data_IF_350477070131
#
_entry.id   IF_350477070131
#
_cell.length_a   1.000
_cell.length_b   1.000
_cell.length_c   1.000
_cell.angle_alpha   90.00
_cell.angle_beta   90.00
_cell.angle_gamma   90.00
#
_symmetry.space_group_name_H-M   'P 1'
#
loop_
_entity.id
_entity.type
_entity.pdbx_description
1 polymer ?
#
# COMPACT_ATOMS: atom_id res chain seq x y z
N UNK A 1 -9.36 -14.45 -1.03
CA UNK A 1 -9.09 -14.05 -2.26
C UNK A 1 -7.62 -13.52 -1.87
N UNK A 2 -6.78 -13.27 -3.07
CA UNK A 2 -5.52 -13.12 -2.55
C UNK A 2 -5.38 -11.30 -2.47
N UNK A 3 -3.88 -11.05 -1.90
CA UNK A 3 -3.57 -9.49 -1.38
C UNK A 3 -4.41 -8.71 -2.61
N UNK A 4 -3.90 -9.23 -3.80
CA UNK A 4 -3.37 -7.79 -5.38
C UNK A 4 -5.24 -8.60 -5.33
N UNK A 5 -6.16 -9.33 -5.47
CA UNK A 5 -7.09 -9.82 -5.30
C UNK A 5 -8.23 -8.40 -3.88
N UNK A 6 -7.72 -8.29 -3.04
CA UNK A 6 -8.25 -7.69 -1.96
C UNK A 6 -8.51 -6.06 -2.17
N UNK A 7 -6.69 -5.94 -2.44
CA UNK A 7 -6.60 -4.82 -3.04
C UNK A 7 -7.17 -3.89 -4.17
N UNK A 8 -7.42 -4.68 -5.04
CA UNK A 8 -8.22 -4.38 -6.26
C UNK A 8 -9.60 -4.14 -6.17
N UNK A 9 -10.16 -5.31 -4.88
CA UNK A 9 -11.65 -4.86 -3.97
C UNK A 9 -12.37 -3.71 -3.38
N UNK A 10 -11.14 -2.76 -3.70
CA UNK A 10 -10.69 -1.81 -2.55
C UNK A 10 -10.93 -0.01 -3.85
N UNK A 11 -10.92 -0.69 -5.19
CA UNK A 11 -10.83 0.60 -5.66
C UNK A 11 -11.60 1.33 -5.86
N UNK A 12 -11.79 2.57 -6.50
CA UNK A 12 -13.07 3.74 -5.64
C UNK A 12 -13.24 3.86 -4.37
N UNK A 13 -12.66 3.27 -3.33
CA UNK A 13 -12.74 3.35 -1.93
C UNK A 13 -12.22 5.27 -1.99
N UNK A 14 -12.73 5.91 -1.27
CA UNK A 14 -12.76 7.90 -1.17
C UNK A 14 -11.52 7.87 -0.42
N UNK A 15 -10.58 8.57 -0.70
CA UNK A 15 -9.51 8.70 0.25
C UNK A 15 -9.91 9.28 1.79
N UNK A 16 -9.69 9.17 2.99
CA UNK A 16 -9.74 9.43 4.31
C UNK A 16 -8.74 8.75 5.16
N UNK A 17 -8.11 9.86 6.14
CA UNK A 17 -6.84 9.94 7.04
C UNK A 17 -7.29 8.67 7.84
N UNK A 18 -6.58 7.50 8.01
CA UNK A 18 -6.54 6.92 8.81
C UNK A 18 -7.67 6.03 8.76
N UNK A 19 -8.33 6.19 7.53
CA UNK A 19 -9.68 4.88 6.96
C UNK A 19 -9.01 4.05 6.81
N UNK A 20 -10.39 3.09 7.39
CA UNK A 20 -9.96 1.44 7.14
C UNK A 20 -11.35 0.66 6.71
N UNK A 21 -12.54 1.27 6.39
CA UNK A 21 -13.76 1.18 5.84
C UNK A 21 -13.97 0.75 4.20
N UNK A 22 -13.83 -0.08 3.99
CA UNK A 22 -13.76 0.01 2.45
C UNK A 22 -15.45 0.30 1.80
N UNK A 23 -15.19 1.31 0.25
CA UNK A 23 -16.02 1.66 0.18
C UNK A 23 -16.55 3.09 0.82
N UNK A 24 -16.07 3.51 2.20
CA UNK A 24 -16.26 4.49 2.98
C UNK A 24 -15.24 5.49 3.08
N UNK A 25 -13.72 5.10 3.34
CA UNK A 25 -12.62 5.25 3.53
C UNK A 25 -11.45 4.87 3.88
N UNK A 26 -10.60 5.07 3.05
CA UNK A 26 -8.97 4.45 3.10
C UNK A 26 -7.84 5.45 3.07
N UNK A 27 -6.69 5.62 3.95
CA UNK A 27 -5.83 5.87 3.44
C UNK A 27 -4.63 4.98 2.71
N UNK A 28 -3.56 6.06 2.66
CA UNK A 28 -2.28 4.93 1.63
C UNK A 28 -2.15 3.42 2.52
N UNK A 29 -1.93 3.89 3.38
CA UNK A 29 -1.51 2.97 4.61
C UNK A 29 -2.75 1.83 4.86
N UNK A 30 -4.47 2.55 4.87
CA UNK A 30 -5.07 1.64 4.91
C UNK A 30 -5.34 0.42 3.79
N UNK A 31 -4.69 0.81 2.68
CA UNK A 31 -4.82 0.01 1.18
C UNK A 31 -4.41 -1.71 2.13
N UNK A 32 -2.96 -1.77 2.02
CA UNK A 32 -2.64 -2.73 2.54
C UNK A 32 -3.05 -3.78 3.65
N UNK A 33 -3.28 -2.48 4.77
CA UNK A 33 -3.57 -3.16 6.19
C UNK A 33 -5.00 -4.06 5.74
N UNK A 34 -6.11 -3.13 5.23
CA UNK A 34 -7.16 -3.92 5.05
C UNK A 34 -7.31 -5.04 3.43
N UNK A 35 -6.20 -5.19 2.46
CA UNK A 35 -6.23 -6.32 1.83
C UNK A 35 -5.75 -7.05 2.51
N UNK A 36 -4.85 -7.21 3.47
CA UNK A 36 -4.49 -8.53 4.53
C UNK A 36 -5.62 -8.90 5.27
N UNK A 37 -6.38 -8.44 5.85
CA UNK A 37 -7.81 -8.23 6.31
C UNK A 37 -8.44 -9.05 5.54
N UNK A 38 -8.71 -8.86 4.05
CA UNK A 38 -9.91 -9.51 3.38
C UNK A 38 -9.21 -10.98 3.13
N UNK A 39 -8.16 -10.58 2.35
CA UNK A 39 -7.23 -11.71 2.11
C UNK A 39 -7.21 -13.29 3.01
N UNK A 40 -7.50 -12.81 4.22
CA UNK A 40 -7.55 -13.71 5.50
C UNK A 40 -5.58 -14.00 5.68
N UNK A 41 -5.08 -13.30 5.62
CA UNK A 41 -3.43 -13.39 5.69
C UNK A 41 -2.98 -12.82 7.03
N UNK A 42 -3.77 -11.82 7.65
CA UNK A 42 -3.66 -11.12 8.89
C UNK A 42 -5.10 -10.86 9.91
N UNK A 43 -4.88 -11.00 11.00
CA UNK A 43 -6.49 -10.83 11.64
C UNK A 43 -6.75 -9.56 11.91
N UNK A 44 -7.64 -9.05 11.92
CA UNK A 44 -7.97 -7.58 12.04
C UNK A 44 -7.79 -6.94 12.87
N UNK A 45 -7.18 -7.45 14.12
CA UNK A 45 -6.11 -6.39 14.91
C UNK A 45 -5.12 -6.16 14.31
N UNK A 46 -4.58 -6.14 13.37
CA UNK A 46 -3.49 -6.19 12.62
C UNK A 46 -3.28 -5.06 12.00
N UNK A 47 -2.70 -3.72 12.89
CA UNK A 47 -2.91 -2.48 12.28
C UNK A 47 -1.72 -1.23 12.11
N UNK A 48 -1.48 -0.72 11.30
CA UNK A 48 0.11 0.35 11.27
C UNK A 48 -1.12 2.12 11.69
N UNK A 49 -0.49 2.33 12.96
CA UNK A 49 -1.79 3.88 13.49
C UNK A 49 -0.54 4.65 14.17
N UNK A 50 0.65 4.29 14.35
CA UNK A 50 1.81 5.01 14.73
C UNK A 50 2.58 5.84 13.84
N UNK A 51 2.08 6.31 12.56
CA UNK A 51 2.49 7.29 11.57
C UNK A 51 1.35 8.93 11.42
N UNK A 52 2.12 9.97 11.33
CA UNK A 52 1.23 11.03 11.35
C UNK A 52 0.64 11.25 9.83
N UNK A 53 -0.55 12.26 10.71
CA UNK A 53 -1.26 12.42 9.50
C UNK A 53 -0.57 13.24 8.36
N UNK A 54 0.38 13.86 8.81
CA UNK A 54 1.41 14.99 8.05
C UNK A 54 2.69 14.45 7.92
N UNK A 55 2.99 13.65 6.38
CA UNK A 55 4.21 13.22 6.07
C UNK A 55 5.47 13.75 6.86
N UNK A 56 6.32 13.18 8.22
CA UNK A 56 7.12 13.36 8.61
C UNK A 56 8.09 12.59 8.48
N UNK A 57 7.94 11.03 8.00
CA UNK A 57 8.81 10.06 7.99
C UNK A 57 8.49 9.15 8.97
N UNK A 58 7.39 9.22 10.19
CA UNK A 58 7.03 8.12 10.83
C UNK A 58 6.80 6.96 10.57
N UNK A 59 6.19 6.90 9.07
CA UNK A 59 5.92 5.72 8.67
C UNK A 59 6.90 4.43 8.23
N UNK A 60 7.83 4.97 7.94
CA UNK A 60 8.69 3.42 7.50
C UNK A 60 9.47 3.28 8.83
N UNK A 61 9.89 3.34 9.68
CA UNK A 61 10.35 2.83 11.25
C UNK A 61 8.71 1.87 11.60
N UNK A 62 7.61 2.01 11.21
CA UNK A 62 6.36 1.47 11.52
C UNK A 62 6.45 0.02 10.65
N UNK A 63 6.47 -0.01 8.95
CA UNK A 63 6.69 -0.74 8.11
C UNK A 63 7.92 -1.57 8.39
N UNK A 64 9.09 -1.15 9.12
CA UNK A 64 10.34 -2.18 9.23
C UNK A 64 9.91 -3.38 10.95
N UNK A 65 8.91 -2.43 11.48
CA UNK A 65 8.48 -3.14 12.90
C UNK A 65 7.17 -4.13 12.40
N UNK A 66 6.77 -4.21 11.42
CA UNK A 66 5.64 -4.87 11.34
C UNK A 66 5.43 -6.38 9.73
N UNK A 67 6.42 -5.83 8.76
CA UNK A 67 6.64 -6.11 7.43
C UNK A 67 8.05 -6.61 7.83
N UNK A 68 8.03 -7.78 6.40
CA UNK A 68 9.78 -7.82 5.94
C UNK A 68 9.72 -7.36 4.81
N UNK A 69 11.34 -6.50 5.26
CA UNK A 69 11.52 -5.84 3.50
C UNK A 69 12.17 -6.65 2.67
N UNK A 70 12.12 -6.54 1.36
CA UNK A 70 12.35 -6.83 -0.11
C UNK A 70 13.03 -6.20 -0.91
N UNK A 71 14.32 -6.71 -1.17
CA UNK A 71 15.01 -5.65 -2.24
C UNK A 71 14.52 -5.62 -3.65
N UNK A 72 14.82 -4.44 -3.98
CA UNK A 72 13.39 -3.77 -5.48
C UNK A 72 13.54 -4.95 -6.52
N UNK A 73 14.60 -5.62 -7.02
CA UNK A 73 14.88 -6.40 -7.58
C UNK A 73 13.76 -7.50 -7.49
N UNK A 74 13.44 -7.89 -6.33
CA UNK A 74 12.40 -9.04 -5.96
C UNK A 74 11.32 -8.88 -5.67
N UNK A 75 10.72 -7.49 -5.91
CA UNK A 75 9.03 -7.24 -5.67
C UNK A 75 8.49 -8.08 -6.31
N UNK A 76 7.33 -8.30 -6.27
CA UNK A 76 6.36 -9.11 -7.04
C UNK A 76 4.80 -8.36 -6.65
N UNK A 77 3.70 -9.29 -7.19
CA UNK A 77 2.45 -8.74 -7.39
C UNK A 77 1.88 -9.41 -5.68
N UNK A 78 1.64 -8.58 -4.76
CA UNK A 78 1.25 -8.35 -3.16
C UNK A 78 2.47 -7.97 -2.29
N UNK A 79 2.91 -7.63 -2.52
CA UNK A 79 4.19 -6.52 -1.93
C UNK A 79 4.01 -5.23 -1.74
N UNK A 80 4.46 -4.70 -1.08
CA UNK A 80 4.01 -3.54 -0.65
C UNK A 80 5.37 -2.72 -0.90
N UNK A 81 4.73 -1.64 -1.65
CA UNK A 81 5.80 -0.61 -2.05
C UNK A 81 5.95 1.00 -1.47
N UNK A 82 7.00 1.32 -0.73
CA UNK A 82 6.87 2.99 -0.13
C UNK A 82 7.60 3.81 -1.50
N UNK A 83 7.00 4.40 -1.76
CA UNK A 83 7.61 5.77 -2.74
C UNK A 83 7.38 7.04 -1.91
N UNK A 84 8.40 8.06 -2.59
CA UNK A 84 8.67 9.30 -2.21
C UNK A 84 7.76 9.97 -3.55
N UNK A 85 6.47 10.22 -3.36
CA UNK A 85 5.23 11.18 -4.27
C UNK A 85 5.35 12.82 -4.22
N UNK A 86 6.55 13.44 -5.06
CA UNK A 86 6.67 14.81 -4.77
C UNK A 86 7.43 14.91 -3.58
N UNK A 87 6.42 16.10 -3.34
CA UNK A 87 6.86 16.61 -1.47
C UNK A 87 6.59 15.40 -0.38
N UNK A 88 5.83 14.59 -0.62
CA UNK A 88 5.03 13.72 0.34
C UNK A 88 6.66 12.30 0.31
N UNK A 89 7.10 11.89 1.64
CA UNK A 89 8.43 11.52 1.46
C UNK A 89 7.62 9.73 1.40
N UNK A 90 6.59 9.79 2.36
CA UNK A 90 6.67 8.38 2.26
C UNK A 90 5.04 7.98 1.59
N UNK A 91 4.63 7.44 0.42
CA UNK A 91 3.26 7.05 0.38
C UNK A 91 3.50 5.27 0.12
N UNK A 92 2.24 4.72 0.58
CA UNK A 92 2.24 3.21 0.00
C UNK A 92 1.61 2.79 -0.80
N UNK A 93 1.88 1.46 -1.27
CA UNK A 93 0.74 0.87 -2.06
C UNK A 93 0.71 -0.73 -2.47
N UNK A 94 0.27 -0.87 -2.94
CA UNK A 94 0.30 -2.40 -3.34
C UNK A 94 0.55 -3.19 -4.58
N UNK A 95 1.58 -3.84 -5.01
CA UNK A 95 2.06 -3.84 -5.54
C UNK A 95 0.82 -5.38 -6.95
N UNK A 96 0.55 -4.98 -7.68
CA UNK A 96 0.02 -5.96 -8.53
C UNK A 96 0.18 -6.06 -10.05
N UNK A 97 -0.26 -7.23 -10.70
CA UNK A 97 0.08 -7.76 -11.47
C UNK A 97 -0.52 -7.15 -12.68
N UNK A 98 0.57 -6.12 -13.47
CA UNK A 98 -0.01 -5.33 -14.69
C UNK A 98 -1.00 -5.47 -15.91
N UNK A 99 -1.45 -5.50 -16.44
CA UNK A 99 -2.58 -6.60 -17.66
C UNK A 99 -1.51 -6.59 -19.09
N UNK A 100 -0.65 -5.69 -19.38
CA UNK A 100 0.53 -5.24 -20.24
C UNK A 100 2.22 -6.17 -20.00
N UNK A 101 1.56 -6.73 -19.00
CA UNK A 101 3.13 -6.91 -18.20
C UNK A 101 3.70 -6.01 -17.58
N UNK A 102 4.86 -6.92 -16.23
CA UNK A 102 5.36 -5.96 -15.30
C UNK A 102 4.41 -5.93 -14.05
N UNK A 103 4.31 -4.48 -13.07
CA UNK A 103 3.71 -4.26 -11.94
C UNK A 103 2.84 -3.31 -12.10
N UNK A 104 1.86 -3.09 -11.41
CA UNK A 104 1.16 -2.05 -11.21
C UNK A 104 1.20 -1.88 -9.65
N UNK A 105 0.38 -0.56 -9.60
CA UNK A 105 -0.14 -0.03 -8.16
C UNK A 105 -1.02 0.55 -7.92
N UNK A 106 -1.40 -0.29 -6.69
CA UNK A 106 -3.05 -0.01 -6.34
C UNK A 106 -2.87 0.96 -4.87
N UNK A 107 -2.91 2.14 -4.84
CA UNK A 107 -3.50 2.91 -3.68
C UNK A 107 -4.10 3.94 -3.88
N UNK A 108 -4.13 4.31 -2.40
CA UNK A 108 -5.16 5.81 -1.93
C UNK A 108 -4.30 6.83 -2.46
N UNK A 109 -4.98 7.34 -3.95
CA UNK A 109 -4.60 8.88 -4.51
C UNK A 109 -5.25 9.92 -3.81
N UNK A 110 -4.19 10.93 -2.99
CA UNK A 110 -4.43 11.97 -2.04
C UNK A 110 -4.34 13.55 -3.22
N UNK A 111 -3.55 13.22 -4.21
CA UNK A 111 -3.12 14.62 -4.97
C UNK A 111 -4.25 14.99 -5.66
N UNK A 112 -5.00 14.25 -6.76
CA UNK A 112 -5.64 14.28 -7.68
C UNK A 112 -7.08 13.86 -7.65
N UNK A 113 -7.25 12.31 -7.86
CA UNK A 113 -8.78 11.79 -7.55
C UNK A 113 -9.14 11.26 -6.38
N UNK A 114 -8.70 11.39 -4.76
CA UNK A 114 -9.08 11.48 -4.03
C UNK A 114 -9.42 9.98 -3.62
N UNK A 115 -9.03 8.80 -4.06
CA UNK A 115 -9.11 7.57 -4.32
C UNK A 115 -8.56 6.90 -4.39
N UNK A 116 -9.25 4.98 -3.99
CA UNK A 116 -8.42 3.66 -4.82
C UNK A 116 -7.90 3.63 -5.64
N UNK A 117 -6.91 4.04 -6.45
CA UNK A 117 -6.89 3.45 -8.13
C UNK A 117 -5.54 2.90 -8.09
N UNK A 118 -5.69 2.02 -9.26
CA UNK A 118 -5.02 1.00 -9.89
C UNK A 118 -3.92 1.72 -11.36
N UNK A 119 -2.91 1.60 -10.90
CA UNK A 119 -1.98 2.07 -12.94
C UNK A 119 -0.78 1.05 -12.81
N UNK A 120 0.10 1.50 -13.85
CA UNK A 120 0.79 0.86 -14.24
C UNK A 120 2.46 1.44 -13.16
N UNK A 121 3.21 0.94 -12.59
CA UNK A 121 4.40 1.19 -11.72
C UNK A 121 4.91 1.43 -12.58
N UNK A 122 5.87 3.33 -12.31
CA UNK A 122 6.56 3.54 -12.51
C UNK A 122 7.69 4.34 -11.74
N UNK A 123 9.06 4.37 -11.99
CA UNK A 123 9.84 5.11 -10.77
C UNK A 123 10.39 5.94 -12.00
N UNK A 124 10.13 7.72 -11.64
CA UNK A 124 11.01 8.97 -12.27
C UNK A 124 11.46 10.51 -11.27
N UNK A 125 11.44 11.48 -11.87
CA UNK A 125 11.87 12.40 -10.94
C UNK A 125 10.29 12.70 -9.99
N UNK A 126 9.36 12.25 -9.88
CA UNK A 126 8.18 12.50 -9.44
C UNK A 126 8.03 11.48 -8.45
N UNK A 127 8.02 10.39 -8.44
CA UNK A 127 7.99 9.04 -7.45
C UNK A 127 9.17 8.19 -7.69
N UNK A 128 10.14 8.50 -6.68
CA UNK A 128 10.82 7.47 -6.04
C UNK A 128 11.05 6.19 -5.47
N UNK A 129 11.57 5.52 -5.59
CA UNK A 129 11.68 4.03 -4.82
C UNK A 129 12.00 4.64 -3.64
N UNK A 130 11.50 4.15 -2.31
CA UNK A 130 11.69 4.25 -1.34
C UNK A 130 12.33 2.81 -0.36
N UNK A 131 11.53 1.78 -0.52
CA UNK A 131 11.54 1.14 0.06
C UNK A 131 10.53 -0.32 -0.35
N UNK A 132 10.60 -1.65 -0.12
CA UNK A 132 9.14 -2.52 -0.55
C UNK A 132 9.78 -3.38 0.18
N UNK A 133 7.83 -3.96 0.62
CA UNK A 133 8.16 -5.01 1.89
C UNK A 133 7.31 -5.96 1.52
N UNK A 134 6.86 -7.14 2.47
CA UNK A 134 5.98 -8.42 1.80
C UNK A 134 5.63 -8.58 3.39
N UNK A 135 4.56 -8.33 3.27
CA UNK A 135 3.41 -8.84 4.77
C UNK A 135 3.58 -10.47 4.94
N UNK A 136 4.23 -10.63 6.37
CA UNK A 136 4.22 -11.97 6.70
C UNK A 136 3.13 -12.84 6.73
N UNK A 137 2.68 -14.09 6.41
CA UNK A 137 1.19 -14.30 6.35
C UNK A 137 1.37 -15.28 7.60
N UNK A 138 -0.34 -15.35 7.95
CA UNK A 138 -0.27 -16.10 9.57
C UNK A 138 0.20 -17.46 9.11
N UNK A 139 1.06 -17.59 10.32
CA UNK A 139 1.75 -19.47 10.42
C UNK A 139 0.56 -20.15 10.39
N UNK A 140 1.13 -21.27 9.52
CA UNK A 140 -0.24 -21.93 9.77
C UNK A 140 0.10 -22.71 10.86
#
# INVERSE_FOLDING_TARGET
>A
MTLVEAARSLIGTPYHVKGRLPGVGLDCVGVPIVSAWLAGVKPRSFDIRGYSDVPDGSLLPQCDAHMQRVERAEMRPGDVVIVRLGAVPHHVGVLGDYRHGGLSMIHADNARLHKVVEHRLWFDAAMHFVAAYRIPEASA
#
